data_IF_674773764465
#
_entry.id   IF_674773764465
#
_cell.length_a   1.000
_cell.length_b   1.000
_cell.length_c   1.000
_cell.angle_alpha   90.00
_cell.angle_beta   90.00
_cell.angle_gamma   90.00
#
_symmetry.space_group_name_H-M   'P 1'
#
loop_
_entity.id
_entity.type
_entity.pdbx_description
1 polymer ?
#
# COMPACT_ATOMS: atom_id res chain seq x y z
N UNK A 1 19.17 23.48 -29.16
CA UNK A 1 18.52 21.99 -28.86
C UNK A 1 19.44 21.34 -27.94
N UNK A 2 18.99 20.83 -26.83
CA UNK A 2 19.41 19.17 -26.14
C UNK A 2 20.24 18.72 -26.34
N UNK A 3 21.25 18.33 -26.07
CA UNK A 3 21.89 17.69 -26.39
C UNK A 3 21.39 16.18 -25.60
N UNK A 4 21.24 15.57 -26.99
CA UNK A 4 20.64 14.14 -26.60
C UNK A 4 20.97 13.22 -25.51
N UNK A 5 22.78 13.28 -25.55
CA UNK A 5 23.31 12.68 -24.46
C UNK A 5 23.34 13.27 -23.06
N UNK A 6 22.91 14.63 -22.89
CA UNK A 6 22.55 15.52 -22.07
C UNK A 6 21.52 15.35 -20.76
N UNK A 7 20.38 14.93 -22.37
CA UNK A 7 18.93 14.58 -21.64
C UNK A 7 19.03 12.90 -21.03
N UNK A 8 19.65 12.06 -21.65
CA UNK A 8 19.85 10.93 -21.21
C UNK A 8 20.08 10.41 -20.01
N UNK A 9 20.94 11.70 -19.47
CA UNK A 9 22.03 11.39 -18.33
C UNK A 9 21.16 12.44 -17.14
N UNK A 10 20.25 13.13 -17.64
CA UNK A 10 19.61 13.85 -16.50
C UNK A 10 18.04 13.06 -16.10
N UNK A 11 18.24 11.55 -17.21
CA UNK A 11 17.09 11.02 -17.00
C UNK A 11 17.29 10.16 -16.01
N UNK A 12 18.27 9.84 -16.40
CA UNK A 12 19.08 8.37 -15.56
C UNK A 12 19.31 8.84 -14.01
N UNK A 13 19.72 9.94 -13.94
CA UNK A 13 19.92 10.87 -12.44
C UNK A 13 18.36 11.25 -11.69
N UNK A 14 17.42 11.41 -12.30
CA UNK A 14 16.16 11.73 -11.78
C UNK A 14 15.94 10.32 -11.21
N UNK A 15 15.27 9.24 -11.86
CA UNK A 15 15.19 8.14 -11.73
C UNK A 15 15.44 7.68 -10.58
N UNK A 16 17.42 7.41 -10.69
CA UNK A 16 18.43 7.15 -9.18
C UNK A 16 17.83 7.83 -8.14
N UNK A 17 17.46 9.53 -8.01
CA UNK A 17 17.00 9.83 -7.21
C UNK A 17 16.18 9.60 -6.78
N UNK A 18 14.24 9.63 -7.57
CA UNK A 18 13.58 8.77 -7.19
C UNK A 18 13.69 7.76 -6.42
N UNK A 19 14.36 6.50 -6.90
CA UNK A 19 14.74 5.88 -5.99
C UNK A 19 15.54 5.16 -5.26
N UNK A 20 16.53 6.62 -4.58
CA UNK A 20 16.80 6.65 -3.26
C UNK A 20 16.01 7.61 -2.26
N UNK A 21 15.21 7.95 -2.55
CA UNK A 21 13.58 8.71 -1.78
C UNK A 21 12.54 7.63 -1.54
N UNK A 22 12.25 6.88 -2.00
CA UNK A 22 11.53 5.26 -2.30
C UNK A 22 12.00 4.98 -0.85
N UNK A 23 13.72 4.37 -1.65
CA UNK A 23 14.25 3.39 -0.15
C UNK A 23 14.28 4.82 1.46
N UNK A 24 14.56 5.63 1.26
CA UNK A 24 14.15 6.15 1.87
C UNK A 24 13.00 6.23 3.12
N UNK A 25 12.10 6.36 2.24
CA UNK A 25 10.82 6.50 3.08
C UNK A 25 10.63 5.15 3.31
N UNK A 26 10.39 4.09 2.65
CA UNK A 26 10.50 2.82 2.91
C UNK A 26 11.14 2.39 4.60
N UNK A 27 12.43 2.79 4.58
CA UNK A 27 13.40 2.86 6.48
C UNK A 27 12.31 3.74 7.01
N UNK A 28 11.81 4.67 6.67
CA UNK A 28 10.76 5.53 7.70
C UNK A 28 9.28 4.74 7.90
N UNK A 29 8.94 4.76 7.18
CA UNK A 29 7.69 3.40 6.85
C UNK A 29 7.21 2.19 7.98
N UNK A 30 8.64 1.48 7.41
CA UNK A 30 9.38 0.21 8.91
C UNK A 30 9.46 0.38 9.55
N UNK A 31 10.35 1.94 10.09
CA UNK A 31 10.38 1.87 11.84
C UNK A 31 9.67 2.40 12.43
N UNK A 32 8.67 3.17 11.50
CA UNK A 32 7.18 3.30 12.47
C UNK A 32 6.17 2.41 12.59
N UNK A 33 6.10 1.61 11.45
CA UNK A 33 5.09 0.40 12.14
C UNK A 33 5.96 -0.53 12.64
N UNK A 34 7.50 -0.51 12.97
CA UNK A 34 7.82 -1.43 13.96
C UNK A 34 7.57 -0.71 15.65
N UNK A 35 7.63 0.79 15.38
CA UNK A 35 7.52 1.23 16.52
C UNK A 35 6.16 1.12 17.33
N UNK A 36 4.90 1.57 15.91
CA UNK A 36 4.04 0.67 16.46
C UNK A 36 3.36 -0.51 17.47
N UNK A 37 4.27 -1.42 16.69
CA UNK A 37 4.22 -3.36 17.08
C UNK A 37 4.89 -3.45 18.39
N UNK A 38 5.88 -2.11 18.32
CA UNK A 38 6.85 -2.55 19.70
C UNK A 38 6.10 -1.82 21.28
N UNK A 39 5.05 -0.81 20.71
CA UNK A 39 4.74 -0.22 21.59
C UNK A 39 3.68 -1.26 23.00
N UNK A 40 3.65 -1.08 23.94
CA UNK A 40 3.34 -2.38 25.36
C UNK A 40 1.53 -1.97 25.49
N UNK A 41 0.75 -1.19 24.93
CA UNK A 41 -0.31 -1.41 24.94
C UNK A 41 -1.04 -2.05 23.30
N UNK A 42 -0.32 -1.73 22.52
CA UNK A 42 -0.86 -2.36 20.78
C UNK A 42 -0.15 -3.57 21.10
N UNK A 43 1.09 -4.01 21.75
CA UNK A 43 1.59 -5.43 21.85
C UNK A 43 0.76 -6.49 22.07
N UNK A 44 0.22 -6.32 23.02
CA UNK A 44 -1.05 -7.09 23.87
C UNK A 44 -1.82 -7.83 22.86
N UNK A 45 -2.17 -6.72 21.15
CA UNK A 45 -3.23 -6.96 20.43
C UNK A 45 -2.40 -7.71 19.39
N UNK A 46 -1.36 -6.78 18.53
CA UNK A 46 -0.82 -7.26 17.79
C UNK A 46 0.73 -7.39 17.65
N UNK A 47 1.25 -7.78 16.93
CA UNK A 47 2.78 -7.94 17.33
C UNK A 47 3.47 -8.48 16.09
N UNK A 48 4.82 -8.26 15.91
CA UNK A 48 5.14 -8.86 14.65
C UNK A 48 5.84 -10.21 15.07
N UNK A 49 5.55 -10.71 13.69
CA UNK A 49 5.81 -11.77 14.17
C UNK A 49 7.31 -13.00 12.94
N UNK A 50 8.07 -11.80 13.08
CA UNK A 50 9.13 -12.01 12.53
C UNK A 50 10.16 -10.43 11.67
N UNK A 51 11.15 -10.53 10.42
CA UNK A 51 11.34 -9.74 9.74
C UNK A 51 10.73 -9.02 8.66
N UNK A 52 10.78 -8.24 8.00
CA UNK A 52 10.15 -7.56 6.78
C UNK A 52 10.28 -8.62 5.50
N UNK A 53 9.41 -9.01 4.98
CA UNK A 53 10.18 -9.58 3.37
C UNK A 53 9.53 -8.57 2.29
N UNK A 54 10.82 -8.27 1.50
CA UNK A 54 10.74 -7.90 0.69
C UNK A 54 10.92 -7.94 -0.84
N UNK A 55 10.13 -7.65 -1.65
CA UNK A 55 9.43 -7.62 -3.07
C UNK A 55 9.74 -6.62 -4.01
N UNK A 56 10.15 -7.09 -5.31
CA UNK A 56 10.38 -5.95 -6.21
C UNK A 56 9.48 -6.13 -7.89
N UNK A 57 9.16 -4.95 -8.51
CA UNK A 57 8.92 -5.61 -9.49
C UNK A 57 9.65 -4.47 -10.54
N UNK A 58 9.81 -5.17 -11.53
CA UNK A 58 10.84 -4.47 -13.05
C UNK A 58 9.60 -3.79 -14.02
N UNK A 59 9.78 -3.16 -14.83
CA UNK A 59 9.57 -2.98 -16.30
C UNK A 59 9.99 -4.35 -17.13
N UNK A 60 8.99 -4.59 -18.16
CA UNK A 60 9.21 -5.41 -18.93
C UNK A 60 10.97 -5.99 -19.78
N UNK A 61 11.87 -4.44 -19.94
CA UNK A 61 12.81 -5.00 -20.01
C UNK A 61 14.05 -5.49 -18.61
N UNK A 62 13.33 -5.44 -17.51
CA UNK A 62 14.19 -6.30 -16.11
C UNK A 62 15.06 -5.07 -16.05
N UNK A 63 14.89 -3.29 -16.35
CA UNK A 63 15.94 -2.37 -16.02
C UNK A 63 15.40 -1.42 -15.29
N UNK A 64 14.28 -1.03 -15.30
CA UNK A 64 13.79 -0.31 -14.24
C UNK A 64 12.47 -0.98 -13.44
N UNK A 65 13.11 -0.78 -11.71
CA UNK A 65 12.34 -1.20 -10.47
C UNK A 65 11.11 -0.07 -10.68
N UNK A 66 9.67 -1.05 -10.98
CA UNK A 66 8.44 0.03 -11.46
C UNK A 66 7.78 0.14 -9.92
N UNK A 67 8.02 -1.14 -9.25
CA UNK A 67 7.26 -1.02 -7.64
C UNK A 67 8.23 -1.86 -6.48
N UNK A 68 8.01 -1.65 -5.06
CA UNK A 68 8.35 -2.58 -4.35
C UNK A 68 7.35 -2.50 -3.41
N UNK A 69 7.06 -3.82 -2.90
CA UNK A 69 6.57 -4.58 -1.44
C UNK A 69 7.13 -4.92 -0.39
N UNK A 70 7.03 -4.58 0.76
CA UNK A 70 6.89 -4.71 1.65
C UNK A 70 6.31 -5.64 2.49
N UNK A 71 6.69 -6.95 3.17
CA UNK A 71 5.44 -7.54 3.94
C UNK A 71 6.04 -7.73 5.85
N UNK A 72 5.38 -7.46 6.37
CA UNK A 72 5.38 -7.74 7.76
C UNK A 72 4.53 -8.81 8.37
N UNK A 73 5.16 -9.87 8.30
CA UNK A 73 4.04 -10.99 9.17
C UNK A 73 3.71 -10.54 10.82
N UNK A 74 2.43 -10.76 10.88
CA UNK A 74 2.00 -10.03 12.06
C UNK A 74 1.57 -11.31 13.01
N UNK A 75 1.29 -11.11 14.37
CA UNK A 75 0.53 -12.51 15.37
C UNK A 75 -0.19 -11.59 15.71
N UNK A 76 -1.63 -12.22 15.73
CA UNK A 76 -2.69 -11.46 16.66
C UNK A 76 -3.13 -11.91 17.92
N UNK A 77 -3.75 -11.46 19.10
CA UNK A 77 -4.30 -11.37 20.12
C UNK A 77 -4.21 -13.15 20.42
N UNK A 78 -3.90 -14.16 21.35
CA UNK A 78 -3.77 -15.06 22.05
C UNK A 78 -3.42 -16.72 20.85
N UNK A 79 -2.75 -16.10 19.57
CA UNK A 79 -2.25 -17.39 18.49
C UNK A 79 -1.06 -17.40 18.59
N UNK A 80 -0.32 -18.24 18.94
CA UNK A 80 0.97 -18.66 18.48
C UNK A 80 1.92 -18.41 16.80
N UNK A 81 1.20 -18.33 16.18
CA UNK A 81 1.64 -18.14 14.18
C UNK A 81 1.37 -17.03 14.52
N UNK A 82 1.74 -16.82 12.84
CA UNK A 82 1.78 -15.39 12.25
C UNK A 82 -0.19 -15.75 11.67
N UNK A 83 -0.69 -14.69 12.07
CA UNK A 83 -2.12 -14.78 11.30
C UNK A 83 -2.24 -14.16 10.02
N UNK A 84 -1.43 -13.07 9.72
CA UNK A 84 -1.74 -12.19 8.14
C UNK A 84 -0.01 -11.35 8.21
N UNK A 85 -0.15 -10.80 7.31
CA UNK A 85 0.77 -9.87 6.67
C UNK A 85 0.30 -8.21 6.64
N UNK A 86 0.80 -7.56 7.28
CA UNK A 86 0.58 -6.13 7.11
C UNK A 86 1.67 -5.38 5.76
N UNK A 87 0.97 -5.42 5.37
CA UNK A 87 1.83 -4.56 4.06
C UNK A 87 1.87 -3.05 3.61
N UNK A 88 3.22 -2.10 2.64
CA UNK A 88 2.95 -1.56 2.45
C UNK A 88 3.65 -1.53 0.76
N UNK A 89 3.35 -1.28 -0.74
CA UNK A 89 4.00 -1.25 -2.01
C UNK A 89 3.67 0.01 -2.29
N UNK A 90 5.08 0.67 -2.90
CA UNK A 90 5.11 1.58 -3.67
C UNK A 90 5.16 0.96 -4.99
N UNK A 91 4.09 1.51 -5.58
CA UNK A 91 4.31 1.88 -6.87
C UNK A 91 4.33 2.95 -8.08
N UNK A 92 5.54 3.08 -8.51
CA UNK A 92 5.83 3.89 -9.76
C UNK A 92 4.93 3.78 -10.97
N UNK A 93 5.45 2.57 -11.18
CA UNK A 93 4.66 2.18 -12.77
C UNK A 93 3.75 1.24 -12.74
N UNK A 94 3.55 0.98 -13.64
CA UNK A 94 2.62 -0.65 -13.97
C UNK A 94 1.55 -0.69 -13.09
N UNK A 95 0.74 -1.80 -13.20
CA UNK A 95 -0.41 -2.24 -13.17
C UNK A 95 -1.13 -1.92 -11.72
N UNK A 96 -0.07 -1.43 -10.64
CA UNK A 96 -0.30 -0.93 -9.43
C UNK A 96 -0.77 0.81 -9.55
N UNK A 97 -0.61 1.47 -10.71
CA UNK A 97 -1.20 2.58 -10.61
C UNK A 97 -1.96 2.91 -11.64
N UNK A 98 -2.43 1.17 -12.76
CA UNK A 98 -3.21 1.20 -13.71
C UNK A 98 -4.89 1.83 -13.18
N UNK A 99 -5.48 1.95 -11.98
CA UNK A 99 -6.92 2.43 -11.95
C UNK A 99 -7.07 3.82 -12.52
N UNK A 100 -8.13 3.90 -13.77
CA UNK A 100 -8.97 5.03 -15.14
C UNK A 100 -8.48 6.31 -14.04
N UNK A 101 -7.98 6.98 -15.37
CA UNK A 101 -7.50 8.35 -14.79
C UNK A 101 -6.19 8.55 -13.56
N UNK A 102 -5.95 7.80 -13.03
CA UNK A 102 -4.44 7.99 -12.65
C UNK A 102 -3.37 7.65 -13.68
N UNK A 103 -2.43 8.90 -13.23
CA UNK A 103 -0.53 8.70 -13.73
C UNK A 103 0.48 9.24 -12.83
N UNK A 104 -0.49 8.99 -11.43
CA UNK A 104 0.89 9.21 -10.30
C UNK A 104 1.19 7.63 -9.71
N UNK A 105 2.59 7.85 -8.87
CA UNK A 105 2.80 6.82 -7.87
C UNK A 105 1.82 6.77 -6.98
N UNK A 106 1.46 5.47 -6.49
CA UNK A 106 0.85 5.37 -4.96
C UNK A 106 1.58 4.39 -4.67
N UNK A 107 1.23 4.91 -2.77
CA UNK A 107 1.38 3.93 -2.37
C UNK A 107 0.48 3.09 -1.68
N UNK A 108 0.30 1.63 -1.84
CA UNK A 108 -0.69 1.02 -0.90
C UNK A 108 -0.72 0.17 0.20
N UNK A 109 -1.32 0.39 1.65
CA UNK A 109 -1.15 0.00 3.06
C UNK A 109 -2.50 -1.27 2.84
N UNK A 110 -1.80 -2.29 3.34
CA UNK A 110 -2.77 -3.33 3.75
C UNK A 110 -2.48 -4.44 4.60
N UNK A 111 -3.46 -5.38 4.76
CA UNK A 111 -3.70 -6.79 5.51
C UNK A 111 -3.53 -7.46 4.83
N UNK A 112 -2.81 -9.25 4.54
CA UNK A 112 -3.21 -9.70 4.11
C UNK A 112 -2.86 -11.31 4.67
N UNK A 113 -3.47 -11.71 3.97
CA UNK A 113 -3.15 -13.77 4.57
C UNK A 113 -1.54 -14.20 4.29
N UNK A 114 -1.17 -13.70 3.29
CA UNK A 114 -0.49 -14.08 2.59
C UNK A 114 1.11 -12.58 2.50
N UNK A 115 2.37 -12.99 2.60
CA UNK A 115 3.58 -11.85 2.03
C UNK A 115 3.06 -11.39 0.66
N UNK A 116 3.17 -10.37 0.16
CA UNK A 116 3.16 -9.84 -1.24
C UNK A 116 3.87 -10.20 -2.18
N UNK A 117 3.27 -11.32 -3.27
CA UNK A 117 4.21 -11.43 -4.40
C UNK A 117 3.82 -11.14 -5.70
N UNK A 118 4.81 -9.93 -6.47
CA UNK A 118 4.06 -10.00 -7.40
C UNK A 118 3.76 -10.73 -8.96
N UNK A 119 3.61 -11.90 -8.33
CA UNK A 119 3.56 -12.81 -9.78
C UNK A 119 1.80 -13.46 -9.15
N UNK A 120 1.58 -13.02 -7.70
CA UNK A 120 0.44 -13.58 -7.43
C UNK A 120 -0.61 -13.31 -6.45
N UNK A 121 -0.39 -12.29 -5.54
CA UNK A 121 -0.99 -11.53 -4.50
C UNK A 121 -0.29 -9.90 -4.32
N UNK A 122 -0.64 -9.43 -4.79
CA UNK A 122 0.00 -7.69 -4.91
C UNK A 122 -1.08 -6.92 -5.57
N UNK A 123 -1.21 -5.52 -5.03
CA UNK A 123 -2.32 -4.69 -5.12
C UNK A 123 -2.21 -4.19 -6.61
N UNK A 124 -2.94 -4.46 -7.46
CA UNK A 124 -2.92 -3.97 -8.56
C UNK A 124 -4.68 -3.83 -9.52
N UNK A 125 -4.66 -3.53 -10.98
CA UNK A 125 -5.96 -3.21 -11.92
C UNK A 125 -5.61 -4.04 -12.78
N UNK A 126 -6.82 -4.94 -13.10
CA UNK A 126 -7.74 -5.15 -12.21
C UNK A 126 -7.66 -5.81 -10.99
N UNK A 127 -8.31 -5.05 -9.82
CA UNK A 127 -7.93 -6.17 -8.70
C UNK A 127 -8.56 -6.96 -8.42
N UNK A 128 -9.03 -7.71 -8.81
CA UNK A 128 -9.76 -8.54 -8.64
C UNK A 128 -10.40 -9.30 -9.91
N UNK A 129 -10.33 -11.10 -10.12
CA UNK A 129 -10.97 -11.28 -11.32
C UNK A 129 -12.86 -11.97 -11.30
N UNK A 130 -12.85 -12.78 -12.73
CA UNK A 130 -14.39 -13.21 -12.18
C UNK A 130 -14.54 -14.21 -11.49
N UNK A 131 -14.15 -15.06 -10.75
CA UNK A 131 -13.83 -15.89 -9.81
C UNK A 131 -13.80 -15.79 -8.65
N UNK A 132 -13.25 -14.35 -8.19
CA UNK A 132 -12.75 -13.57 -7.28
C UNK A 132 -13.80 -12.73 -6.60
N UNK A 133 -13.87 -13.12 -5.11
CA UNK A 133 -14.77 -12.54 -4.28
C UNK A 133 -14.69 -10.50 -4.25
N UNK A 134 -15.41 -10.13 -5.14
CA UNK A 134 -15.46 -8.56 -5.25
C UNK A 134 -15.63 -8.09 -3.92
N UNK A 135 -14.24 -7.20 -3.60
CA UNK A 135 -14.22 -6.02 -2.21
C UNK A 135 -15.01 -5.43 -1.93
N UNK A 136 -15.86 -4.95 -0.51
CA UNK A 136 -16.54 -4.07 -0.19
C UNK A 136 -15.66 -2.56 -0.59
N UNK A 137 -16.17 -2.04 -1.12
CA UNK A 137 -15.17 -0.40 -1.23
C UNK A 137 -16.18 0.25 0.12
N UNK A 138 -15.09 0.52 1.10
CA UNK A 138 -15.84 1.17 2.36
C UNK A 138 -15.61 2.66 1.88
N UNK A 139 -16.58 4.02 1.92
CA UNK A 139 -16.47 5.18 1.61
C UNK A 139 -15.55 5.72 0.52
N UNK A 140 -15.38 4.43 -0.56
CA UNK A 140 -14.52 4.85 -1.75
C UNK A 140 -13.16 4.83 -0.91
N UNK A 141 -12.96 4.82 -0.43
CA UNK A 141 -11.36 4.78 0.27
C UNK A 141 -10.80 3.47 0.53
N UNK A 142 -11.13 2.64 0.87
CA UNK A 142 -10.88 1.24 2.17
C UNK A 142 -11.55 -0.42 0.81
N UNK A 143 -10.94 -0.66 0.44
CA UNK A 143 -10.94 -2.33 -0.28
C UNK A 143 -11.07 -2.99 0.99
N UNK A 144 -12.33 -3.80 0.99
CA UNK A 144 -12.19 -4.84 2.17
C UNK A 144 -13.16 -6.64 1.76
N UNK A 145 -12.45 -7.37 1.83
CA UNK A 145 -12.77 -8.43 1.04
C UNK A 145 -13.29 -9.36 2.91
N UNK A 146 -14.38 -10.05 2.69
CA UNK A 146 -15.21 -10.30 3.46
C UNK A 146 -14.14 -11.64 4.09
N UNK A 147 -13.92 -11.96 5.56
CA UNK A 147 -13.17 -13.29 6.15
C UNK A 147 -13.47 -14.35 5.90
N UNK A 148 -13.04 -15.13 4.98
CA UNK A 148 -13.02 -16.58 4.75
C UNK A 148 -12.33 -17.51 6.09
N UNK A 149 -12.99 -17.60 7.34
CA UNK A 149 -12.55 -18.06 8.53
C UNK A 149 -11.50 -17.51 9.12
N UNK A 150 -11.47 -15.80 9.10
CA UNK A 150 -10.25 -14.75 9.67
C UNK A 150 -11.08 -14.13 10.62
N UNK A 151 -10.67 -13.68 11.65
CA UNK A 151 -11.11 -12.74 12.62
C UNK A 151 -10.79 -11.05 12.21
N UNK A 152 -10.05 -10.71 11.34
CA UNK A 152 -9.73 -9.58 10.91
C UNK A 152 -9.78 -10.16 8.96
N UNK A 153 -10.74 -9.43 8.39
CA UNK A 153 -10.56 -9.35 7.06
C UNK A 153 -9.35 -8.77 6.51
N UNK A 154 -9.30 -9.07 5.03
CA UNK A 154 -8.54 -8.45 4.01
C UNK A 154 -8.63 -6.80 4.15
N UNK A 155 -8.14 -5.98 3.90
CA UNK A 155 -7.83 -4.80 3.65
C UNK A 155 -6.99 -3.93 2.55
N UNK A 156 -7.22 -2.79 2.35
CA UNK A 156 -6.40 -2.19 1.62
C UNK A 156 -6.72 -1.07 1.74
N UNK A 157 -5.91 0.33 1.24
CA UNK A 157 -6.05 1.49 1.01
C UNK A 157 -5.31 2.07 0.13
N UNK A 158 -5.28 3.09 -0.63
CA UNK A 158 -3.95 3.70 -1.42
C UNK A 158 -3.35 4.95 -0.93
N UNK A 159 -2.76 5.69 -1.08
CA UNK A 159 -2.25 7.23 -0.99
C UNK A 159 -1.37 7.11 -2.03
N UNK A 160 -1.61 8.64 -2.54
CA UNK A 160 -0.48 9.14 -3.75
C UNK A 160 1.10 9.50 -2.35
N UNK A 161 1.42 8.78 -3.36
CA UNK A 161 3.13 9.01 -3.09
C UNK A 161 3.84 10.44 -2.88
N UNK A 162 3.49 11.24 -3.72
CA UNK A 162 3.70 12.72 -3.77
C UNK A 162 3.32 13.73 -2.38
N UNK A 163 2.17 13.14 -1.47
CA UNK A 163 1.54 13.48 -0.60
C UNK A 163 2.21 13.15 0.52
N UNK A 164 3.39 12.43 0.39
CA UNK A 164 3.96 11.55 1.69
C UNK A 164 5.58 12.18 1.91
N UNK A 165 5.61 13.69 2.37
CA UNK A 165 6.69 14.15 2.37
C UNK A 165 7.52 13.89 3.77
N UNK A 166 6.82 13.73 4.87
CA UNK A 166 7.54 13.80 6.11
C UNK A 166 6.78 12.80 7.36
N UNK A 167 7.44 12.73 8.24
CA UNK A 167 7.65 11.81 9.44
C UNK A 167 6.31 11.88 9.57
N UNK A 168 5.72 13.31 9.84
CA UNK A 168 4.08 13.50 10.15
C UNK A 168 3.15 12.91 9.35
N UNK A 169 3.68 13.37 8.04
CA UNK A 169 2.64 11.94 7.05
C UNK A 169 2.61 10.58 7.27
N UNK A 170 3.22 10.11 7.88
CA UNK A 170 3.73 8.38 7.72
C UNK A 170 2.41 8.47 9.05
N UNK A 171 2.86 9.11 10.43
CA UNK A 171 2.00 9.00 11.95
C UNK A 171 0.61 9.61 11.13
N UNK A 172 0.30 10.31 10.27
CA UNK A 172 -1.06 10.39 9.91
C UNK A 172 -1.73 9.70 9.35
N UNK A 173 -1.17 9.57 7.90
CA UNK A 173 -1.57 8.70 7.01
C UNK A 173 -1.50 7.21 6.55
N UNK A 174 -0.16 6.84 7.25
CA UNK A 174 -0.22 5.16 7.48
C UNK A 174 -0.47 4.31 9.05
N UNK A 175 0.52 5.01 10.37
CA UNK A 175 0.78 4.49 10.98
C UNK A 175 -1.07 4.46 11.98
N UNK A 176 -1.41 5.61 12.60
CA UNK A 176 -2.91 5.56 12.74
C UNK A 176 -4.05 5.02 12.03
N UNK A 177 -3.94 5.51 10.59
CA UNK A 177 -5.11 4.46 9.90
C UNK A 177 -4.38 3.01 10.24
N UNK A 178 -3.27 2.24 10.09
CA UNK A 178 -2.85 1.15 10.53
C UNK A 178 -3.35 0.48 11.57
N UNK A 179 -3.16 1.28 12.61
CA UNK A 179 -3.44 1.22 14.24
C UNK A 179 -5.03 1.09 14.48
N UNK A 180 -5.72 1.81 13.40
CA UNK A 180 -7.21 1.83 13.69
C UNK A 180 -7.67 0.29 12.75
N UNK A 181 -7.43 0.12 11.61
CA UNK A 181 -7.92 -0.89 11.10
C UNK A 181 -7.56 -2.44 11.72
N UNK A 182 -6.27 -2.47 12.43
CA UNK A 182 -6.42 -3.61 13.01
C UNK A 182 -6.64 -3.46 14.45
N UNK A 183 -7.49 -2.77 14.92
CA UNK A 183 -8.42 -2.55 16.02
C UNK A 183 -9.53 -2.74 15.44
N UNK A 184 -9.81 -3.36 14.43
CA UNK A 184 -11.42 -3.39 13.87
C UNK A 184 -12.33 -1.97 13.14
N UNK A 185 -11.74 -1.14 13.40
CA UNK A 185 -12.54 0.82 13.31
C UNK A 185 -12.48 0.57 11.59
N UNK A 186 -14.02 1.17 11.51
CA UNK A 186 -14.19 1.76 10.37
C UNK A 186 -14.20 2.75 9.72
N UNK A 187 -14.40 3.69 8.68
CA UNK A 187 -14.77 4.94 8.26
C UNK A 187 -16.10 5.36 9.35
N UNK A 188 -16.02 6.47 9.79
CA UNK A 188 -15.12 7.64 9.27
C UNK A 188 -13.85 7.30 10.89
N UNK A 189 -13.75 6.29 11.37
CA UNK A 189 -12.71 6.46 12.79
C UNK A 189 -10.98 6.26 12.60
N UNK A 190 -10.80 5.23 11.20
CA UNK A 190 -9.75 5.45 10.59
C UNK A 190 -8.95 6.32 10.31
N UNK A 191 -9.72 7.60 9.32
CA UNK A 191 -8.96 8.49 8.81
C UNK A 191 -9.56 9.45 9.59
N UNK A 192 -8.71 10.57 9.88
CA UNK A 192 -8.96 12.13 10.40
C UNK A 192 -9.66 12.70 9.60
N UNK A 193 -10.61 13.58 9.31
CA UNK A 193 -11.43 14.32 7.82
C UNK A 193 -10.81 15.78 7.53
N UNK A 194 -10.60 15.03 5.91
CA UNK A 194 -9.84 15.99 5.19
C UNK A 194 -7.73 15.40 4.92
N UNK A 195 -7.52 14.34 5.35
CA UNK A 195 -6.42 13.89 5.20
C UNK A 195 -5.95 14.01 3.64
N UNK A 196 -5.23 14.72 3.35
CA UNK A 196 -4.99 14.93 2.12
C UNK A 196 -4.00 13.72 1.32
N UNK A 197 -4.28 13.42 -0.18
CA UNK A 197 -3.49 12.48 -0.44
C UNK A 197 -3.92 10.76 -0.49
N UNK A 198 -5.35 10.76 0.59
CA UNK A 198 -5.65 9.42 0.54
C UNK A 198 -6.38 9.07 -1.03
N UNK A 199 -6.43 8.03 -1.72
CA UNK A 199 -6.97 8.21 -3.01
C UNK A 199 -8.48 7.59 -2.52
N UNK A 200 -9.24 8.37 -3.51
CA UNK A 200 -10.90 7.83 -3.70
C UNK A 200 -11.20 6.92 -5.03
N UNK A 201 -11.59 6.08 -4.75
CA UNK A 201 -11.86 4.73 -5.88
C UNK A 201 -13.25 5.04 -6.05
N UNK A 202 -13.86 4.87 -7.25
CA UNK A 202 -15.28 4.15 -8.29
C UNK A 202 -15.47 3.14 -8.59
N UNK A 203 -16.05 1.76 -8.42
CA UNK A 203 -16.24 0.87 -9.65
C UNK A 203 -16.67 1.46 -10.64
N UNK A 204 -15.80 0.94 -12.03
CA UNK A 204 -16.09 0.70 -13.40
C UNK A 204 -17.12 -0.49 -13.48
N UNK A 205 -18.97 0.10 -13.56
CA UNK A 205 -19.66 -0.84 -13.91
C UNK A 205 -19.36 -2.43 -15.28
N UNK A 206 -18.74 -1.60 -16.22
CA UNK A 206 -18.57 -2.30 -17.61
C UNK A 206 -17.09 -3.01 -17.14
N UNK A 207 -16.22 -2.82 -15.95
CA UNK A 207 -15.08 -3.47 -16.08
C UNK A 207 -14.58 -4.15 -15.11
N UNK A 208 -15.37 -5.38 -14.90
CA UNK A 208 -14.75 -6.16 -13.02
C UNK A 208 -13.56 -5.97 -12.39
N UNK A 209 -13.30 -5.87 -11.41
CA UNK A 209 -11.62 -5.13 -10.98
C UNK A 209 -11.50 -4.32 -11.08
N UNK A 210 -12.10 -3.12 -12.00
CA UNK A 210 -11.10 -2.02 -12.38
C UNK A 210 -12.21 -0.48 -11.79
N UNK A 211 -11.51 0.00 -11.43
CA UNK A 211 -11.68 1.35 -10.78
C UNK A 211 -11.13 2.75 -10.91
N UNK A 212 -11.73 2.92 -10.82
CA UNK A 212 -11.53 5.37 -11.44
C UNK A 212 -11.02 5.70 -9.90
N UNK A 213 -9.55 6.22 -9.95
CA UNK A 213 -9.57 7.10 -9.17
C UNK A 213 -10.16 8.92 -9.46
N UNK A 214 -10.85 8.85 -8.21
CA UNK A 214 -11.31 10.45 -8.12
C UNK A 214 -10.54 11.37 -7.89
N UNK A 215 -10.48 13.12 -8.97
CA UNK A 215 -9.86 14.13 -8.53
C UNK A 215 -10.09 14.37 -7.24
N UNK A 216 -9.12 14.78 -6.40
CA UNK A 216 -8.98 15.65 -5.14
C UNK A 216 -9.18 17.30 -5.12
N UNK A 217 -9.81 17.54 -4.79
CA UNK A 217 -10.33 19.26 -4.75
C UNK A 217 -9.37 19.83 -3.91
#
# INVERSE_FOLDING_TARGET
MTDIGEAISEGISFISSVGAECGALTSMVKQELNGLLGNGEFRQQVKAGGSWIDKFEKDSGGWVQTASAHSLPIIMQRKRSVGAYLFFQISIGGNGIEAQANKQPLVHIGLWPLPVDFSDYWMGFPLFDSDEPEPELEGGVVFRWPAEGGQWGEWTYSLRLAEINTIHDIREKIVAPVKALLQGKRLPEVFPPNVRGIVHYVALEEERGQYRILPQD
#
